data_IF_075341406686
#
_entry.id   IF_075341406686
#
_cell.length_a   1.000
_cell.length_b   1.000
_cell.length_c   1.000
_cell.angle_alpha   90.00
_cell.angle_beta   90.00
_cell.angle_gamma   90.00
#
_symmetry.space_group_name_H-M   'P 1'
#
loop_
_entity.id
_entity.type
_entity.pdbx_description
1 polymer ?
#
# COMPACT_ATOMS: atom_id res chain seq x y z
N UNK A 1 -22.20 18.54 26.19
CA UNK A 1 -22.52 16.97 26.45
C UNK A 1 -21.34 16.64 26.79
N UNK A 2 -20.80 16.07 28.46
CA UNK A 2 -19.74 15.71 28.80
C UNK A 2 -18.86 14.44 27.97
N UNK A 3 -19.33 13.19 27.58
CA UNK A 3 -19.81 12.39 26.92
C UNK A 3 -18.57 12.60 25.41
N UNK A 4 -19.02 13.67 25.03
CA UNK A 4 -19.05 14.09 23.69
C UNK A 4 -17.23 15.30 24.06
N UNK A 5 -17.30 15.91 25.12
CA UNK A 5 -15.95 16.62 25.16
C UNK A 5 -14.94 15.58 25.24
N UNK A 6 -15.15 14.44 26.26
CA UNK A 6 -14.08 13.41 26.43
C UNK A 6 -14.14 12.49 25.46
N UNK A 7 -14.61 12.48 24.31
CA UNK A 7 -14.29 11.68 23.44
C UNK A 7 -13.77 12.82 21.93
N UNK A 8 -13.79 13.67 22.45
CA UNK A 8 -13.12 14.61 21.41
C UNK A 8 -12.05 15.29 21.94
N UNK A 9 -11.16 14.84 23.17
CA UNK A 9 -10.66 15.38 24.38
C UNK A 9 -9.36 14.27 23.87
N UNK A 10 -10.48 12.83 23.73
CA UNK A 10 -9.26 11.27 23.59
C UNK A 10 -8.56 11.73 22.73
N UNK A 11 -9.47 11.95 21.58
CA UNK A 11 -9.11 11.73 19.96
C UNK A 11 -7.77 13.46 19.75
N UNK A 12 -8.04 14.53 20.81
CA UNK A 12 -7.14 15.25 20.25
C UNK A 12 -5.74 15.08 20.73
N UNK A 13 -5.61 14.34 22.34
CA UNK A 13 -4.06 14.08 22.79
C UNK A 13 -3.60 12.40 22.16
N UNK A 14 -4.47 12.15 21.11
CA UNK A 14 -3.62 10.81 20.49
C UNK A 14 -3.48 11.43 19.09
N UNK A 15 -2.82 9.80 18.34
CA UNK A 15 -2.21 10.81 17.04
C UNK A 15 -3.07 10.88 16.38
N UNK A 16 -4.39 10.68 16.05
CA UNK A 16 -5.43 10.50 15.16
C UNK A 16 -5.53 11.36 13.71
N UNK A 17 -5.10 12.67 14.25
CA UNK A 17 -4.87 13.72 12.96
C UNK A 17 -3.90 13.51 12.15
N UNK A 18 -3.16 12.67 12.90
CA UNK A 18 -1.39 12.37 11.33
C UNK A 18 -2.12 11.15 11.27
N UNK A 19 -2.27 10.31 11.43
CA UNK A 19 -2.89 8.84 10.71
C UNK A 19 -3.77 8.71 9.97
N UNK A 20 -4.82 9.83 10.26
CA UNK A 20 -6.03 10.20 9.63
C UNK A 20 -5.81 11.03 8.28
N UNK A 21 -4.54 12.15 8.32
CA UNK A 21 -4.31 12.76 7.09
C UNK A 21 -3.47 11.93 5.90
N UNK A 22 -2.65 10.58 6.55
CA UNK A 22 -2.14 9.58 6.20
C UNK A 22 -3.56 8.53 4.94
N UNK A 23 -4.32 8.31 6.28
CA UNK A 23 -5.00 7.06 5.56
C UNK A 23 -5.95 8.21 4.77
N UNK A 24 -6.18 9.52 4.43
CA UNK A 24 -7.26 10.26 3.41
C UNK A 24 -6.50 10.23 2.35
N UNK A 25 -5.13 10.02 1.91
CA UNK A 25 -4.49 9.91 1.01
C UNK A 25 -4.78 8.33 -0.01
N UNK A 26 -4.57 7.37 1.10
CA UNK A 26 -4.99 6.27 0.39
C UNK A 26 -6.30 6.23 -0.16
N UNK A 27 -7.20 6.97 1.20
CA UNK A 27 -8.74 7.20 -0.05
C UNK A 27 -8.94 7.60 -0.78
N UNK A 28 -7.62 8.48 -1.49
CA UNK A 28 -7.77 8.95 -2.77
C UNK A 28 -8.04 7.92 -3.86
N UNK A 29 -7.35 7.04 -3.41
CA UNK A 29 -7.10 5.91 -4.77
C UNK A 29 -7.90 5.33 -4.29
N UNK A 30 -8.77 4.78 -3.03
CA UNK A 30 -10.23 4.37 -3.03
C UNK A 30 -10.19 3.77 -1.63
N UNK A 31 -9.77 3.12 -0.99
CA UNK A 31 -9.93 2.25 0.58
C UNK A 31 -8.73 3.08 1.55
N UNK A 32 -9.37 3.50 2.79
CA UNK A 32 -8.75 3.97 3.61
C UNK A 32 -8.65 2.67 4.88
N UNK A 33 -7.55 2.06 5.24
CA UNK A 33 -7.45 1.03 6.27
C UNK A 33 -6.93 1.80 7.80
N UNK A 34 -7.65 1.75 8.76
CA UNK A 34 -7.18 2.59 10.07
C UNK A 34 -7.23 1.35 11.09
N UNK A 35 -6.34 0.93 12.09
CA UNK A 35 -6.33 -0.01 12.95
C UNK A 35 -6.24 0.76 13.94
N UNK A 36 -6.95 0.79 15.45
CA UNK A 36 -7.00 1.42 16.74
C UNK A 36 -6.85 0.41 17.43
N UNK A 37 -5.95 1.05 17.94
CA UNK A 37 -5.38 0.13 19.30
C UNK A 37 -5.55 1.31 20.94
N UNK A 38 -4.61 0.29 21.64
CA UNK A 38 -4.84 1.01 23.18
C UNK A 38 -3.72 1.60 23.53
N UNK A 39 -3.37 2.64 23.52
CA UNK A 39 -2.01 3.46 23.99
C UNK A 39 -1.65 3.01 25.07
N UNK A 40 -0.52 4.04 25.58
CA UNK A 40 0.42 3.53 26.54
C UNK A 40 -0.12 3.27 27.97
N UNK A 41 -1.41 4.34 28.34
CA UNK A 41 -1.81 4.62 29.56
C UNK A 41 -3.65 3.88 29.13
N UNK A 42 -4.24 3.94 30.79
CA UNK A 42 -5.59 3.41 30.53
C UNK A 42 -6.06 4.83 29.71
N UNK A 43 -7.46 3.99 28.91
CA UNK A 43 -8.08 5.44 28.09
C UNK A 43 -7.47 5.76 26.61
N UNK A 44 -6.05 5.81 26.72
CA UNK A 44 -5.35 6.36 25.39
C UNK A 44 -5.62 5.67 24.22
N UNK A 45 -5.84 6.51 22.77
CA UNK A 45 -6.23 6.08 22.12
C UNK A 45 -5.03 5.92 20.94
N UNK A 46 -4.60 4.49 20.77
CA UNK A 46 -3.30 4.85 19.07
C UNK A 46 -3.98 4.40 17.70
N UNK A 47 -3.61 5.18 16.81
CA UNK A 47 -4.10 4.68 15.41
C UNK A 47 -3.02 5.06 14.52
N UNK A 48 -2.87 3.77 13.82
CA UNK A 48 -2.71 2.95 12.70
C UNK A 48 -2.91 2.92 11.45
N UNK A 49 -2.47 4.34 10.48
CA UNK A 49 -3.05 4.53 9.15
C UNK A 49 -2.02 2.82 8.33
N UNK A 50 -2.59 2.05 8.04
CA UNK A 50 -2.35 0.87 7.09
C UNK A 50 -2.32 0.52 5.52
N UNK A 51 -1.16 1.00 4.64
CA UNK A 51 -1.46 0.94 3.68
C UNK A 51 -2.13 0.02 2.87
N UNK A 52 -2.79 -0.27 1.69
CA UNK A 52 -3.23 -0.92 1.18
C UNK A 52 -2.24 -2.23 0.55
N UNK A 53 -1.21 -1.79 0.86
CA UNK A 53 0.03 -2.50 0.23
C UNK A 53 0.13 -3.47 1.03
N UNK A 54 0.07 -3.42 2.61
CA UNK A 54 0.69 -3.85 4.06
C UNK A 54 -0.89 -4.68 4.57
N UNK A 55 -2.30 -4.69 3.67
CA UNK A 55 -3.67 -5.59 4.39
C UNK A 55 -3.92 -5.68 3.03
N UNK A 56 -4.63 -7.37 3.61
CA UNK A 56 -5.72 -7.64 2.56
C UNK A 56 -7.19 -7.72 3.64
N UNK A 57 -8.36 -7.32 2.95
CA UNK A 57 -9.20 -7.18 3.10
C UNK A 57 -10.34 -7.99 2.39
N UNK A 58 -11.06 -8.97 3.04
CA UNK A 58 -11.97 -10.00 2.53
C UNK A 58 -13.72 -9.66 3.39
N UNK A 59 -14.64 -9.85 2.31
CA UNK A 59 -16.06 -9.21 2.17
C UNK A 59 -16.67 -10.29 3.47
N UNK A 60 -17.19 -9.72 3.89
CA UNK A 60 -17.85 -10.72 5.24
C UNK A 60 -19.59 -10.58 4.84
N UNK A 61 -20.43 -10.63 5.64
CA UNK A 61 -22.06 -10.53 5.52
C UNK A 61 -22.28 -9.30 5.43
N UNK A 62 -23.13 -9.15 4.28
CA UNK A 62 -24.09 -8.22 3.98
C UNK A 62 -22.94 -7.18 3.47
N UNK A 63 -21.79 -7.24 2.59
CA UNK A 63 -21.29 -6.35 1.93
C UNK A 63 -20.20 -5.90 2.87
N UNK A 64 -20.12 -5.78 4.03
CA UNK A 64 -19.42 -5.50 4.76
C UNK A 64 -18.05 -5.81 4.83
N UNK A 65 -16.68 -5.18 5.00
CA UNK A 65 -15.47 -5.81 5.40
C UNK A 65 -15.42 -6.49 6.90
N UNK A 66 -15.38 -7.47 6.56
CA UNK A 66 -15.30 -8.63 8.05
C UNK A 66 -14.06 -9.09 8.02
N UNK A 67 -13.01 -9.33 7.49
CA UNK A 67 -11.84 -9.96 7.85
C UNK A 67 -10.62 -9.20 7.26
N UNK A 68 -9.62 -9.04 8.21
CA UNK A 68 -8.32 -8.54 7.76
C UNK A 68 -7.27 -9.02 8.05
N UNK A 69 -6.24 -8.75 7.12
CA UNK A 69 -5.04 -9.53 6.92
C UNK A 69 -4.10 -8.60 6.73
N UNK A 70 -3.11 -7.98 8.02
CA UNK A 70 -2.16 -7.67 7.67
C UNK A 70 -0.92 -7.89 8.11
N UNK A 71 0.16 -7.74 6.92
CA UNK A 71 1.62 -8.53 7.09
C UNK A 71 2.49 -7.11 7.56
N UNK A 72 3.83 -7.85 8.09
CA UNK A 72 4.76 -6.87 8.90
C UNK A 72 5.75 -8.26 7.58
N UNK A 73 6.86 -7.76 6.87
CA UNK A 73 8.01 -7.82 6.60
C UNK A 73 9.13 -7.54 7.56
N UNK A 74 9.34 -6.04 8.13
CA UNK A 74 10.37 -5.75 8.57
C UNK A 74 10.51 -6.11 9.51
N UNK A 75 9.74 -6.63 10.98
CA UNK A 75 10.07 -6.95 12.30
C UNK A 75 11.49 -7.88 12.82
N UNK A 76 12.44 -7.35 13.24
CA UNK A 76 13.10 -8.24 14.15
C UNK A 76 12.55 -8.63 14.79
N UNK A 77 13.35 -10.55 14.87
CA UNK A 77 12.51 -11.44 15.92
C UNK A 77 12.54 -10.63 17.17
N UNK A 78 13.93 -10.09 17.84
CA UNK A 78 13.18 -9.26 19.53
C UNK A 78 12.39 -8.02 19.29
N UNK A 79 12.09 -7.39 17.98
CA UNK A 79 11.34 -6.48 18.20
C UNK A 79 9.59 -7.39 18.05
N UNK A 80 9.78 -8.36 18.18
CA UNK A 80 8.31 -8.87 17.79
C UNK A 80 7.51 -8.89 19.47
N UNK A 81 8.59 -9.47 20.54
CA UNK A 81 8.31 -9.38 21.92
C UNK A 81 7.87 -8.11 22.02
N UNK A 82 8.37 -7.28 21.65
CA UNK A 82 8.36 -5.86 22.15
C UNK A 82 6.97 -5.18 21.74
N UNK A 83 6.76 -5.43 20.21
CA UNK A 83 5.03 -4.89 19.40
C UNK A 83 4.33 -5.71 20.23
N UNK A 84 4.73 -7.45 20.26
CA UNK A 84 3.06 -8.42 20.93
C UNK A 84 3.98 -9.22 22.21
N UNK A 85 3.95 -7.62 22.82
CA UNK A 85 3.40 -8.54 24.47
C UNK A 85 3.58 -10.15 24.71
N UNK A 86 2.18 -10.38 24.53
CA UNK A 86 1.29 -11.97 24.41
C UNK A 86 1.87 -12.69 23.63
N UNK A 87 3.22 -12.68 22.25
CA UNK A 87 3.28 -13.64 21.60
C UNK A 87 4.11 -14.98 22.31
N UNK A 88 3.30 -15.73 22.34
CA UNK A 88 4.36 -17.40 22.50
C UNK A 88 4.86 -17.81 21.36
N UNK A 89 6.58 -17.11 21.26
CA UNK A 89 7.49 -17.68 20.68
C UNK A 89 7.91 -19.66 20.32
N UNK A 90 7.45 -19.83 19.46
CA UNK A 90 8.27 -21.14 19.02
C UNK A 90 9.54 -21.71 19.64
N UNK A 91 9.71 -22.65 19.38
CA UNK A 91 11.22 -23.50 19.90
C UNK A 91 12.39 -22.50 19.04
N UNK A 92 11.86 -22.70 17.51
CA UNK A 92 12.51 -22.07 16.45
C UNK A 92 12.86 -21.12 16.60
N UNK A 93 11.74 -19.92 16.85
CA UNK A 93 12.03 -18.37 17.10
C UNK A 93 13.02 -18.37 18.19
N UNK A 94 12.73 -18.78 19.12
CA UNK A 94 13.66 -18.90 19.96
C UNK A 94 15.29 -19.27 20.01
N UNK A 95 15.69 -20.14 19.54
CA UNK A 95 16.85 -20.57 18.95
C UNK A 95 17.73 -19.38 17.93
N UNK A 96 16.75 -19.05 16.88
CA UNK A 96 16.61 -18.43 15.84
C UNK A 96 16.98 -17.06 16.49
N UNK A 97 16.22 -16.43 17.90
CA UNK A 97 16.48 -15.47 18.61
C UNK A 97 17.48 -14.69 19.39
N UNK A 98 18.30 -16.45 19.79
CA UNK A 98 19.94 -16.58 20.36
C UNK A 98 20.78 -16.96 19.22
N UNK A 99 20.46 -16.72 17.89
CA UNK A 99 21.51 -17.38 17.32
C UNK A 99 21.84 -15.61 16.28
N UNK A 100 20.60 -14.71 16.26
CA UNK A 100 20.28 -13.90 15.41
C UNK A 100 19.27 -13.09 15.91
N UNK A 101 19.38 -11.90 16.72
CA UNK A 101 18.56 -11.34 17.29
C UNK A 101 17.93 -10.48 16.50
N UNK A 102 18.32 -9.81 15.35
CA UNK A 102 17.92 -8.74 14.02
C UNK A 102 17.73 -9.78 13.14
N UNK A 103 17.48 -11.11 12.78
CA UNK A 103 17.24 -11.64 11.62
C UNK A 103 15.65 -11.41 11.68
N UNK A 104 14.81 -10.71 9.93
CA UNK A 104 13.94 -10.20 9.88
C UNK A 104 12.55 -11.49 9.93
N UNK A 105 11.47 -11.10 10.43
CA UNK A 105 10.61 -12.63 10.44
C UNK A 105 9.53 -11.85 9.81
N UNK A 106 8.29 -12.55 9.03
CA UNK A 106 7.20 -12.19 9.03
C UNK A 106 6.23 -12.48 10.06
N UNK A 107 5.46 -11.57 9.84
CA UNK A 107 4.24 -11.45 11.08
C UNK A 107 2.79 -11.34 10.65
N UNK A 108 2.09 -12.34 10.23
CA UNK A 108 0.54 -11.78 9.87
C UNK A 108 -0.65 -12.02 11.22
N UNK A 109 -0.69 -10.60 11.21
CA UNK A 109 -2.27 -10.46 12.10
C UNK A 109 -3.57 -10.68 11.29
N UNK A 110 -3.97 -11.68 11.85
CA UNK A 110 -5.67 -12.16 11.23
C UNK A 110 -6.96 -11.89 12.09
N UNK A 111 -7.40 -10.93 12.10
CA UNK A 111 -8.75 -10.44 12.41
C UNK A 111 -10.03 -11.30 11.95
N UNK A 112 -10.18 -12.34 12.43
CA UNK A 112 -11.46 -12.80 11.60
C UNK A 112 -12.69 -12.91 12.21
N UNK A 113 -13.74 -12.87 11.30
CA UNK A 113 -15.36 -12.76 11.88
C UNK A 113 -15.72 -14.59 12.14
N UNK A 114 -15.95 -15.03 13.17
CA UNK A 114 -16.18 -16.35 13.95
C UNK A 114 -17.47 -16.09 14.74
N UNK A 115 -18.58 -15.74 14.18
CA UNK A 115 -19.76 -16.20 14.35
C UNK A 115 -20.59 -17.08 13.80
N UNK A 116 -20.97 -17.90 14.32
CA UNK A 116 -21.97 -18.85 13.45
C UNK A 116 -23.97 -17.70 13.67
N UNK A 117 -23.99 -17.16 14.50
CA UNK A 117 -24.91 -16.07 15.01
C UNK A 117 -24.79 -14.58 13.96
N UNK A 118 -25.55 -14.52 13.25
CA UNK A 118 -25.33 -13.22 12.12
C UNK A 118 -25.70 -12.01 13.01
N UNK A 119 -25.98 -11.97 13.84
CA UNK A 119 -26.73 -10.83 15.12
C UNK A 119 -25.69 -10.64 16.23
N UNK A 120 -24.38 -11.63 16.03
CA UNK A 120 -23.68 -11.03 16.81
C UNK A 120 -22.13 -10.86 16.34
N UNK A 121 -21.22 -10.08 16.60
CA UNK A 121 -20.07 -9.42 16.35
C UNK A 121 -19.11 -9.99 17.14
N UNK A 122 -18.95 -11.29 16.72
CA UNK A 122 -17.37 -11.82 17.21
C UNK A 122 -16.46 -12.66 15.99
N UNK A 123 -15.58 -11.74 16.80
CA UNK A 123 -14.50 -11.49 16.36
C UNK A 123 -12.62 -12.26 16.47
N UNK A 124 -12.29 -13.45 15.56
CA UNK A 124 -11.12 -14.06 16.54
C UNK A 124 -9.73 -13.54 15.79
N UNK A 125 -8.95 -12.56 16.19
CA UNK A 125 -7.81 -12.38 16.42
C UNK A 125 -6.17 -13.62 16.10
N UNK A 126 -6.08 -13.34 15.27
CA UNK A 126 -4.77 -14.36 15.48
C UNK A 126 -3.62 -13.54 15.26
N UNK A 127 -2.35 -13.69 15.42
CA UNK A 127 -1.44 -13.55 15.31
C UNK A 127 -0.07 -14.97 14.76
N UNK A 128 0.32 -14.52 13.54
CA UNK A 128 0.71 -15.86 12.79
C UNK A 128 1.97 -15.11 12.58
N UNK A 129 3.11 -16.40 12.73
CA UNK A 129 5.16 -16.83 12.13
C UNK A 129 4.28 -17.06 10.86
N UNK A 130 4.79 -16.25 9.48
CA UNK A 130 4.90 -16.94 8.16
C UNK A 130 5.97 -17.81 8.03
N UNK A 131 7.12 -17.48 8.82
CA UNK A 131 8.57 -18.27 8.81
C UNK A 131 8.10 -19.33 9.55
N UNK A 132 7.84 -19.62 10.55
CA UNK A 132 7.57 -21.13 11.25
C UNK A 132 6.23 -21.51 11.33
N UNK A 133 4.84 -20.88 10.39
CA UNK A 133 3.59 -21.71 9.69
C UNK A 133 2.87 -21.53 11.19
N UNK A 134 3.24 -21.25 12.53
CA UNK A 134 2.83 -21.47 14.04
C UNK A 134 2.45 -19.93 14.22
N UNK A 135 1.14 -20.50 14.73
CA UNK A 135 0.38 -19.31 15.51
C UNK A 135 0.73 -19.01 16.96
N UNK A 136 1.28 -17.89 16.95
CA UNK A 136 1.41 -17.16 18.42
C UNK A 136 0.72 -16.48 19.62
N UNK A 137 -0.59 -16.13 18.59
CA UNK A 137 -1.34 -15.66 19.36
C UNK A 137 -2.37 -15.93 19.38
N UNK A 138 -4.05 -16.10 20.01
CA UNK A 138 -5.03 -15.90 19.76
C UNK A 138 -5.67 -15.41 20.52
N UNK A 139 -6.35 -14.29 20.36
CA UNK A 139 -7.72 -13.67 21.17
C UNK A 139 -9.01 -13.78 20.69
N UNK A 140 -9.95 -13.95 21.53
CA UNK A 140 -11.28 -13.64 21.24
C UNK A 140 -11.74 -11.81 21.08
N UNK A 141 -12.50 -11.51 20.49
CA UNK A 141 -13.44 -10.12 20.69
C UNK A 141 -14.90 -10.07 20.28
N UNK A 142 -15.35 -9.80 21.64
CA UNK A 142 -16.84 -9.62 21.46
C UNK A 142 -17.37 -8.53 21.90
N UNK A 143 -18.49 -8.43 21.34
CA UNK A 143 -19.42 -7.54 20.93
C UNK A 143 -19.56 -6.38 19.85
N UNK A 144 -20.20 -5.83 19.85
CA UNK A 144 -20.39 -4.55 18.71
C UNK A 144 -19.54 -3.85 18.60
N UNK A 145 -18.89 -3.13 17.80
CA UNK A 145 -17.95 -2.21 17.54
C UNK A 145 -16.33 -2.93 18.59
N UNK A 146 -16.13 -3.94 18.93
CA UNK A 146 -14.99 -5.07 19.50
C UNK A 146 -14.07 -4.84 18.18
N UNK A 147 -14.27 -5.00 16.79
CA UNK A 147 -13.39 -4.65 16.09
C UNK A 147 -12.33 -3.74 15.76
N UNK A 148 -10.76 -3.60 16.07
CA UNK A 148 -9.85 -2.31 15.83
C UNK A 148 -9.57 -1.29 14.50
N UNK A 149 -10.59 -2.22 13.65
CA UNK A 149 -10.28 -1.57 12.08
C UNK A 149 -11.40 -1.23 11.54
N UNK A 150 -10.87 -0.28 11.32
CA UNK A 150 -11.85 1.53 10.69
C UNK A 150 -11.47 0.90 9.02
N UNK A 151 -12.43 0.17 8.42
CA UNK A 151 -12.09 0.26 6.47
C UNK A 151 -13.27 0.86 5.91
N UNK A 152 -12.79 2.60 5.57
CA UNK A 152 -13.29 3.44 4.23
C UNK A 152 -13.36 2.98 3.26
N UNK A 153 -14.33 3.00 2.52
CA UNK A 153 -14.07 3.09 1.24
C UNK A 153 -14.50 4.64 0.53
N UNK A 154 -14.09 4.91 -0.42
CA UNK A 154 -14.34 5.76 -1.23
C UNK A 154 -15.83 6.28 -1.93
N UNK A 155 -15.79 4.94 -2.78
CA UNK A 155 -17.10 4.53 -3.73
C UNK A 155 -17.17 3.07 -3.87
N UNK A 156 -18.00 2.70 -3.57
CA UNK A 156 -18.46 1.27 -3.32
C UNK A 156 -18.96 1.07 -4.66
N UNK A 157 -18.30 0.08 -5.56
CA UNK A 157 -19.24 -1.06 -6.65
C UNK A 157 -19.46 -1.91 -5.78
N UNK A 158 -20.71 -2.70 -6.56
CA UNK A 158 -21.80 -4.11 -6.19
C UNK A 158 -20.62 -4.78 -6.40
N UNK A 159 -20.54 -5.61 -5.50
CA UNK A 159 -19.42 -7.47 -4.77
C UNK A 159 -17.93 -6.58 -4.71
N UNK A 160 -17.68 -5.38 -4.81
CA UNK A 160 -16.32 -5.26 -4.71
C UNK A 160 -16.16 -4.91 -3.48
N UNK A 161 -14.75 -5.50 -2.59
CA UNK A 161 -14.33 -5.43 -1.72
C UNK A 161 -13.41 -3.92 -1.96
N UNK A 162 -12.63 -3.62 -2.43
CA UNK A 162 -12.25 -2.32 -2.45
C UNK A 162 -12.93 -1.40 -3.32
N UNK A 163 -12.61 -0.12 -2.48
CA UNK A 163 -13.25 1.11 -3.18
C UNK A 163 -12.59 1.92 -4.25
N UNK A 164 -13.55 2.72 -5.29
CA UNK A 164 -13.02 2.83 -6.14
C UNK A 164 -12.80 4.82 -5.78
N UNK A 165 -11.30 4.97 -5.78
CA UNK A 165 -11.21 6.57 -5.97
C UNK A 165 -11.26 7.27 -7.01
N UNK A 166 -10.61 8.95 -6.91
CA UNK A 166 -11.01 9.86 -7.97
C UNK A 166 -9.99 9.60 -8.49
N UNK A 167 -8.52 9.34 -7.77
CA UNK A 167 -7.23 8.82 -9.26
C UNK A 167 -7.65 7.99 -9.44
N UNK A 168 -8.37 6.58 -9.22
CA UNK A 168 -8.32 5.47 -10.53
C UNK A 168 -9.20 5.87 -11.40
N UNK A 169 -10.62 7.16 -11.11
CA UNK A 169 -11.56 7.69 -12.65
C UNK A 169 -10.12 8.62 -13.20
N UNK A 170 -9.55 9.21 -12.82
CA UNK A 170 -8.85 10.23 -13.32
C UNK A 170 -7.58 9.16 -14.07
N UNK A 171 -7.03 8.54 -13.98
CA UNK A 171 -6.26 7.58 -14.27
C UNK A 171 -5.94 7.83 -15.98
N UNK A 172 -7.17 7.69 -16.96
CA UNK A 172 -6.66 7.75 -18.24
C UNK A 172 -6.24 8.68 -18.51
N UNK A 173 -6.54 9.96 -18.10
CA UNK A 173 -6.09 11.56 -18.39
C UNK A 173 -4.99 11.61 -17.79
N UNK A 174 -4.45 11.43 -16.61
CA UNK A 174 -3.33 11.40 -16.11
C UNK A 174 -2.57 10.86 -16.97
N UNK A 175 -2.38 9.60 -17.46
CA UNK A 175 -1.91 8.37 -19.05
C UNK A 175 -1.32 9.46 -19.94
N UNK A 176 -2.79 9.95 -20.56
CA UNK A 176 -2.65 11.18 -21.31
C UNK A 176 -1.45 12.18 -21.65
N UNK A 177 -2.03 12.62 -20.66
CA UNK A 177 -0.84 14.05 -20.03
C UNK A 177 0.27 13.51 -19.70
N UNK A 178 0.29 12.78 -18.97
CA UNK A 178 2.20 12.44 -19.08
C UNK A 178 2.65 11.94 -20.49
N UNK A 179 2.26 11.48 -21.30
CA UNK A 179 2.43 10.96 -22.53
C UNK A 179 2.95 12.42 -23.30
N UNK A 180 2.00 13.06 -23.59
CA UNK A 180 1.79 14.39 -24.25
C UNK A 180 2.99 14.88 -23.63
N UNK A 181 3.51 15.56 -22.69
CA UNK A 181 4.57 15.76 -21.91
C UNK A 181 5.38 15.20 -22.02
N UNK A 182 5.51 14.13 -22.35
CA UNK A 182 6.52 13.27 -22.65
C UNK A 182 7.17 13.80 -24.19
N UNK A 183 6.05 13.26 -25.17
CA UNK A 183 6.39 13.53 -26.44
C UNK A 183 6.90 14.96 -27.11
N UNK A 184 6.38 16.41 -26.15
CA UNK A 184 6.63 17.81 -26.16
C UNK A 184 8.39 17.62 -25.83
N UNK A 185 8.54 17.17 -24.63
CA UNK A 185 9.83 16.95 -24.17
C UNK A 185 11.07 16.40 -25.47
N UNK A 186 10.49 15.16 -25.86
CA UNK A 186 11.35 14.19 -26.68
C UNK A 186 11.01 15.16 -27.65
N UNK A 187 10.30 16.10 -28.19
CA UNK A 187 10.63 17.04 -29.63
C UNK A 187 11.56 18.42 -29.46
N UNK A 188 10.88 18.47 -28.24
CA UNK A 188 12.13 19.94 -27.26
C UNK A 188 13.37 19.55 -27.95
N UNK A 189 14.01 18.23 -26.98
CA UNK A 189 15.21 17.67 -26.98
C UNK A 189 15.82 17.48 -28.94
N UNK A 190 14.95 16.74 -29.84
CA UNK A 190 15.45 16.73 -30.97
C UNK A 190 15.17 17.83 -31.73
N UNK A 191 14.76 19.03 -31.70
CA UNK A 191 14.74 19.97 -31.58
C UNK A 191 16.28 21.16 -31.48
N UNK A 192 16.35 20.36 -30.06
CA UNK A 192 17.65 20.98 -29.85
C UNK A 192 18.86 20.15 -30.23
N UNK A 193 19.14 19.17 -30.12
CA UNK A 193 20.34 18.27 -30.83
C UNK A 193 20.41 18.29 -32.56
N UNK A 194 19.53 18.73 -33.07
CA UNK A 194 18.97 18.44 -34.33
C UNK A 194 19.53 17.41 -35.04
N UNK A 195 19.23 16.87 -36.19
CA UNK A 195 19.50 15.97 -37.04
C UNK A 195 20.94 16.36 -37.89
N UNK A 196 21.71 15.54 -38.19
CA UNK A 196 23.27 16.11 -39.15
C UNK A 196 22.94 14.75 -40.16
N UNK A 197 23.08 15.75 -41.40
CA UNK A 197 23.18 14.47 -42.25
C UNK A 197 24.54 14.88 -43.17
N UNK A 198 25.06 14.06 -43.46
CA UNK A 198 26.25 13.91 -44.17
C UNK A 198 26.15 13.05 -45.18
N UNK A 199 27.19 13.21 -46.64
CA UNK A 199 27.36 12.69 -47.79
C UNK A 199 28.11 10.43 -47.24
N UNK A 200 27.16 9.99 -48.03
CA UNK A 200 27.47 8.62 -47.80
C UNK A 200 28.65 8.00 -48.90
N UNK A 201 29.48 7.35 -48.30
CA UNK A 201 30.66 6.79 -49.40
C UNK A 201 30.40 5.61 -50.01
N UNK A 202 28.97 5.15 -49.33
CA UNK A 202 29.03 3.92 -50.10
C UNK A 202 28.81 2.26 -48.94
N UNK A 203 29.44 2.98 -47.79
CA UNK A 203 30.09 1.82 -46.72
C UNK A 203 29.15 1.58 -45.35
N UNK A 204 27.82 2.30 -45.74
CA UNK A 204 26.88 2.63 -44.51
C UNK A 204 25.68 1.65 -45.35
N UNK A 205 25.11 1.28 -43.92
CA UNK A 205 24.05 0.36 -44.62
C UNK A 205 22.31 1.08 -43.65
N UNK A 206 21.60 1.63 -44.47
CA UNK A 206 20.70 2.69 -44.13
C UNK A 206 19.98 1.78 -43.30
N UNK A 207 19.59 0.92 -43.05
CA UNK A 207 18.50 -0.14 -42.50
C UNK A 207 18.97 -0.10 -40.95
N UNK A 208 19.67 0.52 -40.72
CA UNK A 208 20.71 0.15 -38.99
C UNK A 208 20.34 1.78 -38.63
N UNK A 209 19.60 3.19 -39.22
CA UNK A 209 19.85 4.16 -38.55
C UNK A 209 18.37 4.05 -37.67
N UNK A 210 18.51 4.05 -36.59
CA UNK A 210 17.04 5.01 -35.60
C UNK A 210 17.74 6.11 -35.61
N UNK A 211 16.64 7.15 -35.71
CA UNK A 211 16.16 8.68 -35.71
C UNK A 211 16.19 8.49 -33.93
N UNK A 212 17.74 9.42 -33.63
CA UNK A 212 17.58 9.97 -32.55
C UNK A 212 18.07 11.36 -32.60
N UNK A 213 17.99 12.02 -30.76
CA UNK A 213 19.10 13.24 -30.80
C UNK A 213 20.25 13.36 -31.37
N UNK A 214 20.82 14.39 -32.62
CA UNK A 214 21.90 13.87 -32.71
C UNK A 214 22.26 13.33 -33.77
N UNK A 215 21.43 12.52 -34.01
CA UNK A 215 21.62 11.33 -35.03
C UNK A 215 22.16 11.59 -36.65
N UNK A 216 23.38 11.34 -37.03
CA UNK A 216 23.91 11.32 -38.18
C UNK A 216 23.13 10.66 -39.57
N UNK A 217 22.40 11.04 -40.59
CA UNK A 217 21.53 10.35 -41.47
C UNK A 217 22.42 10.40 -42.51
N UNK A 218 22.68 9.64 -42.99
CA UNK A 218 23.54 9.19 -44.22
C UNK A 218 22.64 9.85 -45.71
N UNK A 219 23.35 10.68 -46.48
CA UNK A 219 22.56 10.89 -47.56
C UNK A 219 23.64 10.67 -49.01
N UNK A 220 22.91 10.15 -49.95
CA UNK A 220 23.59 9.62 -51.48
C UNK A 220 23.89 11.11 -51.43
N UNK A 221 25.31 10.90 -52.28
CA UNK A 221 25.99 12.66 -52.53
C UNK A 221 25.12 12.86 -53.89
N UNK A 222 25.06 14.48 -53.86
CA UNK A 222 23.75 15.48 -54.75
C UNK A 222 22.51 14.76 -54.30
N UNK A 223 22.26 14.12 -53.39
CA UNK A 223 20.54 14.35 -53.61
C UNK A 223 19.91 15.51 -52.48
N UNK A 224 18.87 16.12 -52.39
CA UNK A 224 18.30 17.05 -52.06
C UNK A 224 17.30 16.29 -50.87
N UNK A 225 17.07 17.00 -49.42
CA UNK A 225 16.30 16.10 -48.21
C UNK A 225 15.65 17.52 -48.06
N UNK A 226 14.30 17.84 -48.82
CA UNK A 226 13.03 18.27 -48.58
C UNK A 226 12.69 17.96 -47.22
N UNK A 227 12.75 19.20 -46.76
CA UNK A 227 12.05 19.19 -45.18
C UNK A 227 10.86 19.75 -44.84
#
# INVERSE_FOLDING_TARGET
DEITELIHEGLRNSNFNAEFHEGLQDLGIGTMNMLVESGRFVGDLHFTAVPPTSVAVLPGHMDMVSNWFRWNDTCDITEVKHMYPYAKYTQQMADIQKRDPRRKTKIIEATMYDSDDRFKDEYTYYLISETDKAILHTSKMVGRGSVPWITTRWSKSGYEVWGRGPILQAMPAIKTLNLTVQLILENAEMAIAGSYVYDDDGVFNPDNVTIQPGTFIPRRPGSTIDT
#
